data_IF_081837691342
#
_entry.id   IF_081837691342
#
_cell.length_a   1.000
_cell.length_b   1.000
_cell.length_c   1.000
_cell.angle_alpha   90.00
_cell.angle_beta   90.00
_cell.angle_gamma   90.00
#
_symmetry.space_group_name_H-M   'P 1'
#
loop_
_entity.id
_entity.type
_entity.pdbx_description
1 polymer ?
#
# COMPACT_ATOMS: atom_id res chain seq x y z
N UNK A 1 17.85 4.03 -18.00
CA UNK A 1 18.22 3.70 -16.39
C UNK A 1 19.86 4.24 -15.97
N UNK A 2 20.35 5.05 -15.50
CA UNK A 2 21.60 5.56 -14.99
C UNK A 2 21.81 5.03 -14.01
N UNK A 3 23.02 4.04 -14.40
CA UNK A 3 23.93 3.45 -12.64
C UNK A 3 25.33 4.07 -12.10
N UNK A 4 25.24 4.53 -11.17
CA UNK A 4 26.27 4.61 -10.47
C UNK A 4 26.77 3.69 -9.53
N UNK A 5 27.86 3.46 -9.59
CA UNK A 5 28.61 2.71 -8.57
C UNK A 5 28.91 3.51 -7.09
N UNK A 6 29.12 3.35 -6.50
CA UNK A 6 29.81 3.68 -4.89
C UNK A 6 29.11 3.07 -3.62
N UNK A 7 29.58 4.18 -2.53
CA UNK A 7 29.27 3.38 -1.38
C UNK A 7 27.99 4.00 -0.92
N UNK A 8 26.99 4.12 -0.73
CA UNK A 8 25.92 4.20 -0.49
C UNK A 8 25.57 5.07 1.38
N UNK A 9 26.58 4.49 1.99
CA UNK A 9 26.72 5.14 2.93
C UNK A 9 27.52 6.27 3.22
N UNK A 10 28.14 6.58 2.11
CA UNK A 10 29.30 7.44 1.81
C UNK A 10 29.17 9.09 1.22
N UNK A 11 28.93 10.16 2.36
CA UNK A 11 27.91 11.04 1.70
C UNK A 11 28.81 12.10 0.15
N UNK A 12 29.85 11.60 0.17
CA UNK A 12 30.60 11.90 -1.34
C UNK A 12 30.12 10.94 -2.34
N UNK A 13 29.61 9.77 -2.16
CA UNK A 13 29.25 9.07 -3.46
C UNK A 13 27.44 9.87 -3.57
N UNK A 14 26.71 9.59 -2.48
CA UNK A 14 25.41 10.09 -2.80
C UNK A 14 25.30 11.28 -3.48
N UNK A 15 26.14 12.45 -2.97
CA UNK A 15 26.16 13.76 -3.74
C UNK A 15 26.47 13.41 -5.37
N UNK A 16 26.59 12.38 -6.05
CA UNK A 16 26.66 12.14 -7.12
C UNK A 16 25.72 11.86 -7.74
N UNK A 17 24.61 11.36 -6.80
CA UNK A 17 23.34 11.00 -7.36
C UNK A 17 22.18 12.03 -7.32
N UNK A 18 22.48 12.72 -7.13
CA UNK A 18 21.66 14.00 -7.37
C UNK A 18 20.29 14.47 -6.34
N UNK A 19 20.34 14.18 -4.88
CA UNK A 19 19.23 13.50 -4.12
C UNK A 19 18.39 15.07 -3.86
N UNK A 20 18.93 15.83 -3.74
CA UNK A 20 17.81 17.11 -3.72
C UNK A 20 16.62 16.96 -4.82
N UNK A 21 17.05 16.74 -6.29
CA UNK A 21 16.45 16.53 -6.92
C UNK A 21 15.56 15.06 -7.14
N UNK A 22 15.53 13.95 -6.52
CA UNK A 22 14.58 12.96 -5.90
C UNK A 22 13.79 13.15 -6.23
N UNK A 23 12.19 13.12 -6.68
CA UNK A 23 10.87 12.43 -5.84
C UNK A 23 10.84 11.18 -4.50
N UNK A 24 11.63 10.49 -4.77
CA UNK A 24 11.46 9.55 -4.00
C UNK A 24 13.01 8.89 -4.02
N UNK A 25 13.33 8.27 -2.94
CA UNK A 25 14.73 7.01 -2.99
C UNK A 25 14.19 5.87 -2.63
N UNK A 26 15.07 4.56 -2.79
CA UNK A 26 14.15 3.67 -2.33
C UNK A 26 15.73 3.18 -2.27
N UNK A 27 15.69 2.51 -0.51
CA UNK A 27 16.42 1.61 0.00
C UNK A 27 15.97 0.53 0.00
N UNK A 28 17.02 -0.80 -0.88
CA UNK A 28 16.99 -1.83 -0.99
C UNK A 28 17.63 -2.49 0.31
N UNK A 29 17.61 -3.80 0.98
CA UNK A 29 18.30 -4.69 1.59
C UNK A 29 19.22 -5.06 0.72
N UNK A 30 20.22 -5.27 0.83
CA UNK A 30 20.81 -6.66 0.32
C UNK A 30 21.11 -8.04 0.89
N UNK A 31 20.89 -9.02 0.13
CA UNK A 31 20.84 -10.32 0.46
C UNK A 31 21.71 -10.77 2.10
N UNK A 32 22.70 -10.23 2.38
CA UNK A 32 23.71 -10.81 3.46
C UNK A 32 23.48 -9.22 4.69
N UNK A 33 23.19 -8.31 4.25
CA UNK A 33 23.31 -7.12 5.43
C UNK A 33 22.05 -7.00 6.04
N UNK A 34 21.40 -7.07 6.16
CA UNK A 34 20.28 -6.77 7.32
C UNK A 34 19.71 -5.26 7.32
N UNK A 35 18.85 -4.81 8.17
CA UNK A 35 18.05 -3.72 8.76
C UNK A 35 19.65 -3.09 9.09
N UNK A 36 20.21 -3.00 9.64
CA UNK A 36 21.53 -2.55 10.14
C UNK A 36 21.94 -1.43 9.35
N UNK A 37 22.25 -1.95 8.11
CA UNK A 37 22.93 -1.90 6.89
C UNK A 37 21.71 -0.63 6.48
N UNK A 38 20.58 -0.93 6.11
CA UNK A 38 19.62 0.25 5.57
C UNK A 38 19.14 1.12 6.40
N UNK A 39 19.32 0.81 7.51
CA UNK A 39 19.35 2.11 8.42
C UNK A 39 20.44 3.01 8.20
N UNK A 40 21.54 2.31 7.87
CA UNK A 40 23.22 3.15 8.12
C UNK A 40 23.05 4.41 6.87
N UNK A 41 22.27 3.44 5.82
CA UNK A 41 22.36 4.22 4.10
C UNK A 41 21.25 5.05 4.61
N UNK A 42 20.05 4.81 5.06
CA UNK A 42 18.75 5.95 5.65
C UNK A 42 19.68 7.29 5.99
N UNK A 43 20.32 7.06 7.24
CA UNK A 43 21.27 7.95 7.94
C UNK A 43 22.25 8.83 7.32
N UNK A 44 22.73 7.90 6.08
CA UNK A 44 24.13 8.81 5.72
C UNK A 44 22.98 9.94 4.11
N UNK A 45 21.73 9.38 3.64
CA UNK A 45 21.38 10.18 3.19
C UNK A 45 20.44 11.40 3.59
N UNK A 46 20.02 11.09 5.21
CA UNK A 46 19.35 11.74 5.76
C UNK A 46 20.12 13.17 5.92
N UNK A 47 21.79 12.87 6.23
CA UNK A 47 22.74 13.89 6.64
C UNK A 47 23.06 14.33 5.44
N UNK A 48 22.82 14.05 4.12
CA UNK A 48 23.14 15.05 2.60
C UNK A 48 22.08 15.63 2.01
N UNK A 49 21.04 14.86 2.51
CA UNK A 49 19.66 15.63 1.88
C UNK A 49 19.18 16.73 2.49
N UNK A 50 18.86 17.73 1.59
CA UNK A 50 18.53 19.32 2.49
C UNK A 50 17.02 18.90 1.92
N UNK A 51 16.24 18.33 1.39
CA UNK A 51 14.87 18.57 0.80
C UNK A 51 14.11 17.97 2.10
N UNK A 52 12.82 19.12 2.68
CA UNK A 52 12.49 18.14 3.56
C UNK A 52 10.91 17.68 2.95
N UNK A 53 10.97 17.45 2.15
CA UNK A 53 9.58 16.57 1.70
C UNK A 53 10.37 15.46 0.69
N UNK A 54 11.24 14.99 0.60
CA UNK A 54 12.03 13.69 0.10
C UNK A 54 11.28 12.70 1.08
N UNK A 55 10.32 11.73 0.04
CA UNK A 55 9.93 10.40 0.50
C UNK A 55 11.14 9.23 0.45
N UNK A 56 11.54 8.65 1.64
CA UNK A 56 12.43 7.53 1.37
C UNK A 56 11.96 6.47 1.94
N UNK A 57 12.04 5.13 0.88
CA UNK A 57 11.20 3.81 0.90
C UNK A 57 12.32 3.43 1.34
N UNK A 58 11.87 2.38 2.59
CA UNK A 58 12.74 1.31 2.73
C UNK A 58 12.55 0.04 3.15
N UNK A 59 13.34 -1.00 2.40
CA UNK A 59 13.39 -2.44 3.44
C UNK A 59 13.85 -2.63 4.27
N UNK A 60 12.85 -3.18 4.90
CA UNK A 60 13.11 -3.59 6.47
C UNK A 60 12.68 -4.88 7.01
N UNK A 61 13.09 -5.60 7.56
CA UNK A 61 12.50 -6.86 8.27
C UNK A 61 11.65 -6.85 9.68
N UNK A 62 12.96 -5.87 10.27
CA UNK A 62 12.15 -5.66 11.86
C UNK A 62 11.46 -4.86 12.21
N UNK A 63 9.94 -5.29 12.81
CA UNK A 63 8.68 -4.07 13.30
C UNK A 63 9.60 -2.88 14.13
N UNK A 64 10.48 -3.04 14.97
CA UNK A 64 10.61 -2.20 16.00
C UNK A 64 11.59 -1.12 15.39
N UNK A 65 12.54 -1.82 14.57
CA UNK A 65 13.75 -0.94 13.52
C UNK A 65 12.37 0.03 12.68
N UNK A 66 11.64 -0.43 12.46
CA UNK A 66 10.87 0.07 11.20
C UNK A 66 10.05 0.89 11.74
N UNK A 67 9.50 1.06 12.82
CA UNK A 67 8.31 2.23 13.67
C UNK A 67 9.77 2.68 14.40
N UNK A 68 10.48 2.40 14.63
CA UNK A 68 11.86 3.50 15.79
C UNK A 68 12.30 4.81 14.02
N UNK A 69 12.65 3.63 12.60
CA UNK A 69 12.97 4.69 12.14
C UNK A 69 12.02 5.19 11.05
N UNK A 70 10.87 5.42 11.20
CA UNK A 70 9.77 6.70 10.76
C UNK A 70 9.50 6.99 11.69
N UNK A 71 9.76 6.79 13.58
CA UNK A 71 9.22 8.23 14.04
C UNK A 71 10.79 8.95 14.42
N UNK A 72 12.20 8.41 14.26
CA UNK A 72 13.29 9.41 14.02
C UNK A 72 13.21 10.11 12.88
N UNK A 73 12.75 9.97 12.11
CA UNK A 73 12.42 10.27 10.80
C UNK A 73 11.28 11.24 10.44
N UNK A 74 10.29 11.64 11.48
CA UNK A 74 8.95 12.60 11.46
C UNK A 74 8.28 11.94 10.33
N UNK A 75 7.93 10.63 9.76
CA UNK A 75 7.52 9.91 8.64
C UNK A 75 8.22 10.26 7.46
N UNK A 76 9.11 10.43 7.48
CA UNK A 76 9.93 10.59 6.00
C UNK A 76 10.32 9.36 5.13
N UNK A 77 10.64 8.32 6.14
CA UNK A 77 11.07 6.91 6.05
C UNK A 77 9.52 5.95 6.04
N UNK A 78 9.66 4.90 5.13
CA UNK A 78 8.23 4.54 4.98
C UNK A 78 9.12 3.12 4.92
N UNK A 79 8.67 2.21 6.21
CA UNK A 79 9.21 1.27 5.52
C UNK A 79 7.88 -0.07 4.86
N UNK A 80 9.14 -0.75 4.12
CA UNK A 80 8.28 -1.64 3.67
C UNK A 80 8.68 -3.43 3.90
N UNK A 81 8.07 -4.35 5.18
CA UNK A 81 8.29 -4.83 5.59
C UNK A 81 8.27 -6.42 4.27
N UNK A 82 8.69 -6.72 3.47
CA UNK A 82 8.88 -7.29 2.36
C UNK A 82 8.10 -8.90 2.98
N UNK A 83 8.79 -9.57 3.86
CA UNK A 83 8.45 -10.84 4.19
C UNK A 83 7.23 -10.39 4.75
N UNK A 84 6.49 -9.48 5.70
CA UNK A 84 5.10 -9.76 6.31
C UNK A 84 4.42 -9.31 5.15
N UNK A 85 4.51 -8.50 4.03
CA UNK A 85 3.67 -8.70 3.02
C UNK A 85 3.57 -10.37 2.13
N UNK A 86 4.94 -10.87 1.88
CA UNK A 86 5.13 -12.41 0.98
C UNK A 86 4.10 -13.30 2.11
N UNK A 87 4.58 -13.06 3.44
CA UNK A 87 3.17 -14.29 4.36
C UNK A 87 2.15 -13.83 4.84
N UNK A 88 1.42 -12.74 4.41
CA UNK A 88 0.40 -12.03 4.76
C UNK A 88 -0.37 -12.91 3.06
N UNK A 89 0.49 -12.52 2.09
CA UNK A 89 -0.10 -13.14 0.88
C UNK A 89 -0.54 -14.89 0.71
N UNK A 90 0.98 -15.17 1.11
CA UNK A 90 1.21 -16.64 1.28
C UNK A 90 -0.67 -17.48 2.12
N UNK A 91 -0.53 -16.58 3.63
CA UNK A 91 -1.39 -16.93 4.20
C UNK A 91 -2.84 -17.16 3.75
N UNK A 92 -3.22 -15.86 3.36
CA UNK A 92 -4.53 -15.57 2.44
C UNK A 92 -4.72 -16.71 1.31
N UNK A 93 -3.65 -16.81 0.29
CA UNK A 93 -3.44 -17.74 -0.73
C UNK A 93 -4.00 -18.97 -0.60
N UNK A 94 -3.71 -19.28 0.71
CA UNK A 94 -3.46 -21.04 0.84
C UNK A 94 -4.99 -21.25 1.66
N UNK A 95 -6.14 -19.99 1.69
CA UNK A 95 -7.38 -20.28 1.89
C UNK A 95 -8.69 -19.64 1.11
N UNK A 96 -8.24 -18.85 -0.07
CA UNK A 96 -9.09 -18.43 -1.01
C UNK A 96 -8.09 -18.44 -2.48
N UNK A 97 -8.54 -19.63 -3.58
CA UNK A 97 -8.08 -19.93 -4.46
C UNK A 97 -7.91 -18.63 -5.03
N UNK A 98 -6.86 -18.38 -5.68
CA UNK A 98 -6.92 -16.95 -6.69
C UNK A 98 -6.49 -15.98 -6.56
N UNK A 99 -6.31 -15.55 -4.79
CA UNK A 99 -5.98 -14.41 -4.30
C UNK A 99 -4.18 -13.80 -4.35
N UNK A 100 -3.86 -14.86 -4.82
CA UNK A 100 -2.46 -14.58 -5.53
C UNK A 100 -2.60 -13.58 -6.55
N UNK A 101 -3.08 -14.38 -7.73
CA UNK A 101 -3.21 -13.82 -8.49
C UNK A 101 -3.68 -12.78 -8.97
N UNK A 102 -4.66 -11.86 -8.26
CA UNK A 102 -5.24 -10.61 -8.32
C UNK A 102 -4.15 -9.70 -7.10
N UNK A 103 -3.56 -10.50 -5.95
CA UNK A 103 -2.10 -9.60 -5.34
C UNK A 103 -1.59 -9.35 -6.55
N UNK A 104 -1.08 -9.99 -7.26
CA UNK A 104 0.10 -9.28 -8.20
C UNK A 104 -0.52 -8.52 -9.60
N UNK A 105 -1.52 -8.95 -9.62
CA UNK A 105 -1.78 -8.17 -10.97
C UNK A 105 -2.40 -6.64 -10.07
N UNK A 106 -2.63 -5.92 -8.74
CA UNK A 106 -2.95 -5.20 -8.42
C UNK A 106 -1.37 -4.15 -7.98
N UNK A 107 -0.68 -5.01 -7.63
CA UNK A 107 0.90 -4.87 -8.00
C UNK A 107 1.48 -4.25 -9.56
N UNK A 108 1.13 -4.79 -10.45
CA UNK A 108 1.79 -5.09 -11.57
C UNK A 108 0.72 -3.54 -12.39
N UNK A 109 2.08 -2.94 -13.02
CA UNK A 109 1.78 -1.46 -14.13
C UNK A 109 1.01 -1.53 -14.64
N UNK A 110 0.79 -3.06 -15.46
CA UNK A 110 0.33 -3.45 -16.82
C UNK A 110 -1.33 -3.70 -16.18
N UNK A 111 -1.78 -3.70 -15.23
CA UNK A 111 -2.62 -4.14 -14.86
C UNK A 111 -3.54 -3.30 -14.10
N UNK A 112 -4.97 -3.45 -13.50
CA UNK A 112 -5.77 -2.44 -12.47
C UNK A 112 -4.83 -1.94 -11.11
N UNK A 113 -4.63 -0.54 -10.98
CA UNK A 113 -3.84 0.07 -9.67
C UNK A 113 -4.70 0.29 -8.77
N UNK A 114 -4.23 0.45 -7.94
CA UNK A 114 -4.84 1.50 -6.56
C UNK A 114 -4.15 2.98 -6.64
N UNK A 115 -5.20 3.83 -6.59
CA UNK A 115 -5.25 5.33 -7.29
C UNK A 115 -5.80 6.08 -6.30
N UNK A 116 -5.53 6.76 -5.33
CA UNK A 116 -5.76 8.17 -4.29
C UNK A 116 -6.46 9.23 -4.89
N UNK A 117 -7.35 9.69 -5.07
CA UNK A 117 -8.05 10.62 -5.82
C UNK A 117 -8.76 11.49 -5.21
N UNK A 118 -8.71 12.67 -5.39
CA UNK A 118 -9.50 14.12 -4.79
C UNK A 118 -10.19 14.06 -5.19
N UNK A 119 -11.88 14.15 -5.13
CA UNK A 119 -13.03 14.14 -5.31
C UNK A 119 -13.91 15.51 -4.78
N UNK A 120 -13.88 16.56 -5.25
CA UNK A 120 -14.49 17.53 -4.27
C UNK A 120 -15.93 17.40 -4.16
N UNK A 121 -16.65 16.71 -5.12
CA UNK A 121 -18.20 16.81 -5.79
C UNK A 121 -18.53 15.69 -4.78
N UNK A 122 -17.90 14.64 -3.75
CA UNK A 122 -18.37 13.66 -2.89
C UNK A 122 -17.92 14.20 -1.46
N UNK A 123 -17.74 15.03 -1.15
CA UNK A 123 -17.64 16.30 -0.11
C UNK A 123 -19.35 16.26 0.62
N UNK A 124 -19.16 15.80 1.51
CA UNK A 124 -20.68 16.03 2.69
C UNK A 124 -21.75 14.74 1.94
N UNK A 125 -21.43 14.27 0.83
CA UNK A 125 -22.24 12.76 0.74
C UNK A 125 -21.78 11.50 1.62
N UNK A 126 -22.48 10.16 1.01
CA UNK A 126 -21.76 8.93 1.42
C UNK A 126 -20.53 8.23 0.83
N UNK A 127 -20.24 7.28 1.80
CA UNK A 127 -19.58 6.19 1.13
C UNK A 127 -20.17 5.52 -0.02
N UNK A 128 -21.45 5.20 0.43
CA UNK A 128 -22.70 4.79 -0.65
C UNK A 128 -22.61 5.49 -1.91
N UNK A 129 -22.44 7.01 -2.32
CA UNK A 129 -22.49 7.75 -3.02
C UNK A 129 -21.11 7.49 -3.72
N UNK A 130 -20.57 7.43 -2.98
CA UNK A 130 -19.15 6.99 -3.94
C UNK A 130 -18.85 5.76 -4.45
N UNK A 131 -19.61 4.76 -4.05
CA UNK A 131 -19.31 3.33 -4.74
C UNK A 131 -20.78 3.44 -6.01
N UNK A 132 -21.45 4.30 -6.33
CA UNK A 132 -22.55 4.71 -7.64
C UNK A 132 -21.61 5.92 -8.27
N UNK A 133 -20.27 6.52 -7.73
CA UNK A 133 -20.52 7.97 -8.63
C UNK A 133 -19.57 7.64 -9.51
N UNK A 134 -18.71 6.30 -10.07
CA UNK A 134 -17.73 6.11 -10.80
C UNK A 134 -18.04 5.21 -12.57
N UNK A 135 -17.72 5.24 -13.45
CA UNK A 135 -17.95 4.58 -14.45
C UNK A 135 -17.24 3.22 -14.90
N UNK A 136 -15.60 3.85 -14.71
CA UNK A 136 -14.47 3.07 -15.04
C UNK A 136 -13.35 2.91 -13.46
N UNK A 137 -14.33 2.97 -12.44
CA UNK A 137 -13.14 2.79 -11.38
C UNK A 137 -14.03 2.26 -10.00
N UNK A 138 -13.48 0.98 -9.58
CA UNK A 138 -13.70 0.99 -8.47
C UNK A 138 -13.70 1.43 -7.19
N UNK A 139 -14.30 2.44 -6.00
CA UNK A 139 -14.21 2.53 -4.90
C UNK A 139 -14.29 1.51 -4.19
N UNK A 140 -12.86 1.42 -3.49
CA UNK A 140 -13.11 0.28 -2.30
C UNK A 140 -12.71 0.78 -1.24
N UNK A 141 -12.35 2.46 -0.84
CA UNK A 141 -12.57 3.41 0.62
C UNK A 141 -11.79 4.22 0.39
N UNK A 142 -11.50 4.92 1.55
CA UNK A 142 -11.29 6.60 1.59
C UNK A 142 -10.26 7.01 2.89
N UNK A 143 -9.09 7.59 1.89
CA UNK A 143 -8.28 8.75 2.91
C UNK A 143 -9.00 9.91 3.72
N UNK A 144 -9.10 9.92 5.14
CA UNK A 144 -9.84 10.73 5.73
C UNK A 144 -8.35 12.62 5.19
N UNK A 145 -8.90 13.71 5.74
CA UNK A 145 -8.42 14.55 5.92
C UNK A 145 -6.94 14.69 6.81
N UNK A 146 -6.89 13.75 7.60
CA UNK A 146 -5.98 12.91 9.05
C UNK A 146 -5.04 12.37 8.37
N UNK A 147 -5.45 11.69 7.40
CA UNK A 147 -4.11 10.90 6.97
C UNK A 147 -4.82 9.23 6.95
N UNK A 148 -5.36 8.95 7.67
CA UNK A 148 -6.43 8.21 8.65
C UNK A 148 -6.55 7.01 6.72
N UNK A 149 -6.09 5.93 6.47
CA UNK A 149 -6.80 5.09 5.86
C UNK A 149 -7.99 3.91 6.03
N UNK A 150 -9.36 3.81 5.23
CA UNK A 150 -10.52 3.16 5.53
C UNK A 150 -11.19 2.18 4.43
N UNK A 151 -10.52 0.74 4.53
CA UNK A 151 -11.25 0.67 3.12
C UNK A 151 -12.43 -0.77 3.73
N UNK A 152 -13.15 -0.10 2.53
CA UNK A 152 -14.86 -0.65 3.03
C UNK A 152 -15.22 -0.29 4.38
N UNK A 153 -15.44 1.11 4.41
CA UNK A 153 -16.21 2.09 5.34
C UNK A 153 -17.78 1.86 5.20
N UNK A 154 -18.83 2.19 6.28
CA UNK A 154 -20.05 1.76 6.60
C UNK A 154 -20.49 3.05 5.37
N UNK A 155 -21.40 2.56 4.89
CA UNK A 155 -22.37 2.87 3.50
C UNK A 155 -23.06 4.16 3.77
N UNK A 156 -22.68 4.57 5.16
CA UNK A 156 -23.59 5.88 5.74
C UNK A 156 -22.28 6.55 6.49
N UNK A 157 -20.65 6.10 6.28
CA UNK A 157 -19.65 6.70 6.53
C UNK A 157 -19.65 8.17 5.60
N UNK A 158 -19.74 9.29 6.27
CA UNK A 158 -19.46 10.58 5.87
C UNK A 158 -18.37 11.34 5.32
N UNK A 159 -18.02 11.73 3.77
CA UNK A 159 -17.20 12.21 2.91
C UNK A 159 -16.92 13.77 3.89
N UNK A 160 -15.73 13.50 4.54
CA UNK A 160 -15.43 15.27 5.35
C UNK A 160 -14.62 15.90 3.67
N UNK A 161 -14.55 16.97 3.49
CA UNK A 161 -13.85 18.05 3.24
C UNK A 161 -12.14 17.54 3.37
N UNK A 162 -11.44 17.54 2.09
CA UNK A 162 -9.93 17.12 2.03
C UNK A 162 -9.80 15.46 2.31
N UNK A 163 -10.85 14.87 2.37
CA UNK A 163 -10.64 13.54 2.11
C UNK A 163 -10.57 12.84 0.11
N UNK A 164 -10.06 11.92 0.52
CA UNK A 164 -9.52 11.39 -1.14
C UNK A 164 -10.24 9.55 -1.36
N UNK A 165 -10.70 9.51 -2.15
CA UNK A 165 -11.00 7.71 -2.19
C UNK A 165 -10.04 7.28 -2.67
N UNK A 166 -9.97 6.31 -2.11
CA UNK A 166 -9.43 4.75 -2.60
C UNK A 166 -10.25 4.07 -4.33
N UNK A 167 -9.53 4.04 -4.98
CA UNK A 167 -9.98 3.30 -6.20
C UNK A 167 -9.21 2.36 -6.83
N UNK A 168 -9.49 1.38 -7.51
CA UNK A 168 -9.22 0.54 -8.25
C UNK A 168 -9.64 1.05 -10.09
N UNK A 169 -8.27 1.21 -10.86
CA UNK A 169 -8.67 1.57 -12.18
C UNK A 169 -7.65 1.07 -13.14
N UNK A 170 -7.37 0.83 -14.57
CA UNK A 170 -6.57 0.79 -15.10
C UNK A 170 -5.65 1.88 -15.42
N UNK A 171 -5.91 3.08 -15.03
CA UNK A 171 -5.18 4.34 -15.11
C UNK A 171 -5.58 5.25 -14.14
N UNK A 172 -4.84 6.47 -13.70
CA UNK A 172 -5.31 7.33 -13.26
C UNK A 172 -6.13 8.85 -13.42
N UNK A 173 -6.09 8.61 -14.42
CA UNK A 173 -6.79 9.32 -15.52
C UNK A 173 -8.54 8.77 -15.89
N UNK A 174 -8.71 7.19 -15.17
CA UNK A 174 -10.15 6.09 -15.39
C UNK A 174 -10.28 6.80 -13.79
N UNK A 175 -10.19 7.31 -12.83
CA UNK A 175 -10.62 7.66 -11.89
C UNK A 175 -11.75 9.01 -12.17
N UNK A 176 -12.78 8.62 -12.93
CA UNK A 176 -13.26 10.23 -12.89
C UNK A 176 -14.55 10.11 -12.59
N UNK A 177 -15.12 11.17 -11.91
CA UNK A 177 -16.57 11.57 -11.43
C UNK A 177 -17.47 11.76 -12.12
N UNK A 178 -18.67 10.61 -12.41
CA UNK A 178 -19.44 10.58 -12.96
C UNK A 178 -21.10 11.08 -12.85
N UNK A 179 -20.73 11.14 -11.38
CA UNK A 179 -22.10 11.62 -10.81
C UNK A 179 -22.52 10.46 -10.07
N UNK A 180 -23.14 10.63 -8.82
CA UNK A 180 -23.97 9.65 -8.34
C UNK A 180 -25.12 8.83 -9.20
N UNK A 181 -25.14 7.56 -9.28
CA UNK A 181 -26.20 6.70 -10.29
C UNK A 181 -27.28 6.18 -9.38
N UNK A 182 -28.48 6.57 -9.78
CA UNK A 182 -29.42 6.24 -8.75
C UNK A 182 -29.94 4.84 -9.40
N UNK A 183 -29.18 4.12 -9.58
CA UNK A 183 -29.22 2.29 -10.22
C UNK A 183 -30.13 1.97 -9.33
N UNK A 184 -31.70 1.84 -9.59
CA UNK A 184 -32.42 0.87 -8.71
C UNK A 184 -32.58 -0.30 -8.64
N UNK A 185 -32.29 -1.23 -8.24
CA UNK A 185 -31.77 -2.79 -9.39
C UNK A 185 -33.19 -3.07 -9.03
N UNK A 186 -33.83 -3.28 -9.74
CA UNK A 186 -35.54 -3.84 -9.85
C UNK A 186 -35.51 -5.26 -9.39
N UNK A 187 -34.78 -6.34 -9.55
CA UNK A 187 -34.05 -7.84 -9.80
C UNK A 187 -34.02 -7.76 -8.06
N UNK A 188 -34.77 -9.04 -7.28
CA UNK A 188 -34.75 -9.53 -6.08
C UNK A 188 -33.38 -9.63 -5.73
N UNK A 189 -32.28 -9.25 -5.39
CA UNK A 189 -31.19 -10.10 -4.57
C UNK A 189 -31.42 -10.90 -4.01
N UNK A 190 -30.72 -12.72 -4.36
CA UNK A 190 -30.88 -13.15 -3.75
C UNK A 190 -30.44 -13.63 -2.12
N UNK A 191 -31.20 -13.82 -1.02
CA UNK A 191 -30.64 -14.01 0.19
C UNK A 191 -29.79 -14.89 0.21
N UNK A 192 -27.93 -14.43 0.62
CA UNK A 192 -27.05 -15.39 0.74
C UNK A 192 -27.25 -16.53 1.44
N UNK A 193 -27.04 -17.63 0.77
CA UNK A 193 -27.09 -18.80 1.64
C UNK A 193 -25.78 -18.97 3.37
N UNK A 194 -26.58 -19.03 4.33
CA UNK A 194 -25.96 -19.25 5.61
C UNK A 194 -24.65 -20.04 5.17
N UNK A 195 -23.42 -20.00 5.58
CA UNK A 195 -22.24 -20.26 5.39
C UNK A 195 -21.78 -20.68 6.67
N UNK A 196 -21.45 -22.21 6.57
CA UNK A 196 -21.11 -23.18 7.72
C UNK A 196 -19.32 -22.95 7.63
N UNK A 197 -18.86 -22.40 8.25
CA UNK A 197 -17.39 -22.57 8.27
C UNK A 197 -16.68 -24.69 8.73
N UNK A 198 -16.33 -25.18 7.91
CA UNK A 198 -15.91 -26.16 8.22
C UNK A 198 -14.70 -26.29 8.79
N UNK A 199 -13.69 -27.73 9.49
CA UNK A 199 -12.50 -27.36 10.05
C UNK A 199 -12.11 -27.38 8.82
N UNK A 200 -10.94 -27.30 8.51
CA UNK A 200 -9.86 -27.06 7.46
C UNK A 200 -8.56 -27.20 8.24
N UNK A 201 -7.78 -27.82 7.57
CA UNK A 201 -6.78 -28.74 7.65
C UNK A 201 -5.51 -27.98 7.24
N UNK A 202 -4.50 -27.22 7.46
CA UNK A 202 -3.29 -27.28 6.64
C UNK A 202 -1.78 -27.95 7.18
N UNK A 203 -1.68 -28.15 5.92
CA UNK A 203 -0.34 -28.43 5.88
C UNK A 203 0.92 -27.68 5.27
N UNK A 204 1.46 -27.49 6.18
CA UNK A 204 2.84 -26.95 5.97
C UNK A 204 4.07 -27.75 5.54
N UNK A 205 4.50 -28.09 4.45
CA UNK A 205 6.06 -28.09 4.15
C UNK A 205 6.94 -27.60 3.94
N UNK A 206 8.54 -27.57 4.69
CA UNK A 206 9.32 -26.76 5.28
C UNK A 206 9.37 -25.90 5.73
N UNK A 207 10.26 -24.93 6.44
CA UNK A 207 10.13 -23.62 7.48
C UNK A 207 11.27 -22.99 6.77
N UNK A 208 10.81 -21.39 7.31
CA UNK A 208 11.75 -20.40 6.49
C UNK A 208 11.39 -19.57 8.06
N UNK A 209 12.45 -17.79 8.03
CA UNK A 209 12.25 -17.37 9.20
C UNK A 209 10.40 -16.92 8.84
N UNK A 210 10.19 -16.76 8.13
CA UNK A 210 7.99 -16.17 7.63
C UNK A 210 7.24 -17.48 8.20
N UNK A 211 7.84 -18.62 8.72
CA UNK A 211 6.46 -20.05 8.63
C UNK A 211 5.79 -19.53 10.40
N UNK A 212 6.14 -18.79 11.25
CA UNK A 212 5.64 -18.14 12.16
C UNK A 212 4.45 -16.90 11.83
N UNK A 213 5.22 -16.17 10.81
CA UNK A 213 4.39 -14.85 10.31
C UNK A 213 3.26 -15.65 9.69
N UNK A 214 3.22 -16.55 8.74
CA UNK A 214 2.05 -16.88 8.16
C UNK A 214 1.06 -18.04 8.68
N UNK A 215 1.41 -18.55 10.07
CA UNK A 215 0.42 -19.41 10.39
C UNK A 215 0.22 -18.31 11.80
N UNK A 216 0.21 -17.41 11.97
CA UNK A 216 -0.05 -16.25 12.91
C UNK A 216 -1.27 -15.14 11.97
N UNK A 217 -1.05 -15.29 10.91
CA UNK A 217 -2.28 -14.65 10.43
C UNK A 217 -3.43 -15.30 9.90
#
# INVERSE_FOLDING_TARGET
VITRTGDPMNPNDLGRVNLSNAKSIIVLDSDDSGDATVVSIVLAVKAVNTNPNLKIIAELDDANTAEALSTATNGQVIAVRSHDVIARVTAQASRQPGLAAVTLDLLDFDGDEIYFQDVPALTGKTYRDALLAFNDASVIGLVHANGNTELNPKHTTKIGAGARVIAVAEDDDKVVYTGVSDVVANKKIPTPKAFTRKAEHLLVIGWSSMGRSVLTE
#
